data_IF_714589027503
#
_entry.id   IF_714589027503
#
_cell.length_a   1.000
_cell.length_b   1.000
_cell.length_c   1.000
_cell.angle_alpha   90.00
_cell.angle_beta   90.00
_cell.angle_gamma   90.00
#
_symmetry.space_group_name_H-M   'P 1'
#
loop_
_entity.id
_entity.type
_entity.pdbx_description
1 polymer ?
#
# COMPACT_ATOMS: atom_id res chain seq x y z
N UNK A 1 -67.57 22.49 -38.91
CA UNK A 1 -66.69 20.87 -38.33
C UNK A 1 -65.33 21.80 -38.20
N UNK A 2 -64.77 22.04 -36.65
CA UNK A 2 -63.38 22.64 -36.31
C UNK A 2 -62.55 21.91 -36.33
N UNK A 3 -61.44 21.75 -37.04
CA UNK A 3 -60.12 20.91 -36.83
C UNK A 3 -59.50 21.58 -35.98
N UNK A 4 -59.39 20.54 -34.87
CA UNK A 4 -58.36 21.14 -33.84
C UNK A 4 -57.37 20.84 -34.56
N UNK A 5 -55.88 21.72 -33.90
CA UNK A 5 -54.57 21.82 -33.88
C UNK A 5 -54.20 21.01 -32.91
N UNK A 6 -53.46 19.37 -33.23
CA UNK A 6 -52.77 17.93 -32.33
C UNK A 6 -51.26 18.61 -32.32
N UNK A 7 -50.89 19.56 -32.57
CA UNK A 7 -49.51 19.71 -33.40
C UNK A 7 -48.19 20.53 -32.39
N UNK A 8 -48.89 21.33 -31.56
CA UNK A 8 -47.80 21.88 -30.67
C UNK A 8 -47.76 21.00 -29.07
N UNK A 9 -48.69 20.27 -28.52
CA UNK A 9 -48.45 19.77 -27.33
C UNK A 9 -47.36 18.69 -27.27
N UNK A 10 -46.37 18.19 -28.09
CA UNK A 10 -45.97 16.93 -28.20
C UNK A 10 -44.51 17.52 -28.25
N UNK A 11 -44.37 19.06 -28.86
CA UNK A 11 -42.90 19.50 -28.91
C UNK A 11 -42.58 19.49 -27.26
N UNK A 12 -43.35 19.97 -26.40
CA UNK A 12 -43.27 20.49 -25.48
C UNK A 12 -42.67 19.47 -24.43
N UNK A 13 -43.68 18.51 -24.45
CA UNK A 13 -43.28 17.45 -23.30
C UNK A 13 -42.09 16.37 -23.99
N UNK A 14 -41.36 16.91 -24.97
CA UNK A 14 -40.59 16.43 -25.68
C UNK A 14 -39.31 16.79 -24.96
N UNK A 15 -39.35 18.53 -25.13
CA UNK A 15 -38.46 19.01 -24.02
C UNK A 15 -38.00 19.34 -22.97
N UNK A 16 -39.63 18.92 -21.71
CA UNK A 16 -39.57 18.78 -20.63
C UNK A 16 -38.74 17.27 -20.42
N UNK A 17 -38.93 16.27 -21.01
CA UNK A 17 -38.70 14.68 -21.09
C UNK A 17 -37.11 15.09 -21.15
N UNK A 18 -36.54 16.07 -21.95
CA UNK A 18 -34.78 16.02 -22.68
C UNK A 18 -34.19 16.81 -21.24
N UNK A 19 -35.25 17.64 -20.59
CA UNK A 19 -34.54 18.76 -19.60
C UNK A 19 -35.23 17.94 -18.09
N UNK A 20 -36.06 16.95 -18.28
CA UNK A 20 -35.72 16.24 -17.01
C UNK A 20 -34.46 14.77 -17.07
N UNK A 21 -34.31 14.53 -18.51
CA UNK A 21 -33.19 13.80 -18.74
C UNK A 21 -31.92 14.64 -18.38
N UNK A 22 -31.23 15.42 -18.79
CA UNK A 22 -30.12 16.43 -18.78
C UNK A 22 -30.01 16.48 -17.13
N UNK A 23 -31.36 17.14 -16.21
CA UNK A 23 -31.41 17.05 -14.83
C UNK A 23 -30.57 16.23 -14.22
N UNK A 24 -31.15 14.78 -14.67
CA UNK A 24 -30.95 13.53 -14.40
C UNK A 24 -29.66 12.96 -14.50
N UNK A 25 -28.95 13.42 -15.72
CA UNK A 25 -27.99 14.01 -15.85
C UNK A 25 -26.91 14.24 -15.14
N UNK A 26 -27.28 15.36 -14.81
CA UNK A 26 -26.43 16.18 -13.97
C UNK A 26 -26.16 15.41 -12.30
N UNK A 27 -27.55 15.27 -12.28
CA UNK A 27 -27.47 14.75 -10.92
C UNK A 27 -26.55 13.38 -10.52
N UNK A 28 -26.36 12.84 -11.60
CA UNK A 28 -25.55 11.24 -11.77
C UNK A 28 -24.46 11.74 -12.03
N UNK A 29 -23.99 12.36 -11.66
CA UNK A 29 -21.84 12.18 -11.90
C UNK A 29 -21.47 11.85 -10.31
N UNK A 30 -21.77 10.52 -9.73
CA UNK A 30 -20.73 9.88 -8.70
C UNK A 30 -19.74 10.31 -9.35
N UNK A 31 -18.53 10.68 -8.64
CA UNK A 31 -16.92 10.62 -8.40
C UNK A 31 -17.01 9.27 -8.31
N UNK A 32 -16.84 8.23 -9.19
CA UNK A 32 -16.31 6.77 -8.65
C UNK A 32 -15.05 7.05 -7.37
N UNK A 33 -14.79 6.43 -6.17
CA UNK A 33 -13.56 6.49 -5.59
C UNK A 33 -12.41 5.39 -6.49
N UNK A 34 -11.73 5.90 -7.34
CA UNK A 34 -10.44 5.37 -8.34
C UNK A 34 -9.52 4.69 -6.98
N UNK A 35 -9.63 3.33 -7.95
CA UNK A 35 -8.14 2.78 -7.26
C UNK A 35 -7.50 1.47 -7.90
N UNK A 36 -6.27 1.88 -7.32
CA UNK A 36 -5.30 1.23 -7.92
C UNK A 36 -4.81 0.26 -7.18
N UNK A 37 -3.38 -0.26 -7.51
CA UNK A 37 -3.12 -1.71 -6.82
C UNK A 37 -1.04 -1.40 -7.40
N UNK A 38 -0.86 -0.92 -6.27
CA UNK A 38 1.00 -1.08 -6.26
C UNK A 38 1.37 -1.96 -6.65
N UNK A 39 1.99 -3.25 -7.48
CA UNK A 39 2.15 -3.95 -8.41
C UNK A 39 1.61 -3.63 -9.86
N UNK A 40 0.60 -3.79 -9.82
CA UNK A 40 -0.27 -3.52 -11.60
C UNK A 40 0.48 -2.13 -12.09
N UNK A 41 0.69 -0.86 -11.23
CA UNK A 41 0.93 0.33 -11.51
C UNK A 41 2.70 0.17 -11.21
N UNK A 42 2.89 -0.77 -11.39
CA UNK A 42 4.95 -0.67 -10.82
C UNK A 42 5.38 0.62 -11.44
N UNK A 43 6.15 1.58 -10.83
CA UNK A 43 7.08 2.05 -11.68
C UNK A 43 5.72 3.68 -12.31
N UNK A 44 5.42 3.79 -11.72
CA UNK A 44 4.01 4.45 -12.00
C UNK A 44 3.68 5.85 -11.45
N UNK A 45 3.57 6.97 -11.72
CA UNK A 45 3.08 8.47 -11.24
C UNK A 45 1.33 8.10 -11.69
N UNK A 46 0.72 8.29 -10.45
CA UNK A 46 -0.85 8.45 -10.44
C UNK A 46 -1.22 10.19 -9.66
N UNK A 47 -2.27 10.82 -10.51
CA UNK A 47 -1.97 12.12 -10.17
C UNK A 47 -3.71 11.92 -9.44
N UNK A 48 -4.07 12.20 -8.16
CA UNK A 48 -5.18 12.26 -7.58
C UNK A 48 -5.68 13.20 -6.40
N UNK A 49 -6.71 12.87 -5.51
CA UNK A 49 -7.15 13.55 -4.74
C UNK A 49 -8.17 12.29 -4.24
N UNK A 50 -7.86 11.16 -3.25
CA UNK A 50 -9.51 10.76 -2.83
C UNK A 50 -9.20 9.50 -3.23
N UNK A 51 -7.68 8.91 -3.79
CA UNK A 51 -8.18 7.53 -4.16
C UNK A 51 -7.51 6.28 -3.44
N UNK A 52 -7.60 4.93 -3.44
CA UNK A 52 -7.59 4.48 -2.36
C UNK A 52 -6.31 3.32 -3.23
N UNK A 53 -5.67 2.94 -2.58
CA UNK A 53 -4.17 2.41 -2.93
C UNK A 53 -4.07 0.86 -2.59
N UNK A 54 -4.33 -0.05 -2.70
CA UNK A 54 -3.91 -1.60 -2.57
C UNK A 54 -2.61 -1.86 -2.79
N UNK A 55 -2.02 -2.84 -2.11
CA UNK A 55 -0.66 -3.67 -2.63
C UNK A 55 -0.66 -4.02 -3.92
N UNK A 56 -1.71 -5.24 -4.23
CA UNK A 56 -1.83 -6.04 -5.46
C UNK A 56 -3.21 -6.44 -5.23
N UNK A 57 -3.35 -7.00 -6.36
CA UNK A 57 -4.23 -7.93 -6.66
C UNK A 57 -4.54 -9.46 -6.30
N UNK A 58 -3.47 -9.86 -6.03
CA UNK A 58 -3.22 -11.51 -6.03
C UNK A 58 -3.43 -11.46 -3.85
N UNK A 59 -4.01 -10.41 -3.19
CA UNK A 59 -3.52 -9.98 -2.62
C UNK A 59 -4.92 -10.82 -1.49
N UNK A 60 -6.14 -10.47 -2.43
CA UNK A 60 -7.50 -10.80 -2.14
C UNK A 60 -7.70 -12.44 -2.75
N UNK A 61 -6.89 -12.52 -3.59
CA UNK A 61 -6.96 -13.92 -3.99
C UNK A 61 -6.41 -15.06 -3.55
N UNK A 62 -5.46 -15.16 -2.76
CA UNK A 62 -4.54 -15.79 -2.34
C UNK A 62 -3.84 -15.36 -1.22
N UNK A 63 -3.88 -16.34 0.00
CA UNK A 63 -3.37 -16.33 1.25
C UNK A 63 -1.47 -15.46 1.46
N UNK A 64 -1.08 -16.40 0.40
CA UNK A 64 0.27 -15.79 0.18
C UNK A 64 0.56 -15.40 -1.23
N UNK A 65 1.69 -14.02 -1.15
CA UNK A 65 1.53 -13.58 -2.49
C UNK A 65 3.04 -14.06 -3.10
N UNK A 66 3.21 -13.02 -4.63
CA UNK A 66 4.29 -14.07 -5.10
C UNK A 66 5.84 -13.24 -4.54
N UNK A 67 7.04 -14.18 -3.98
CA UNK A 67 8.47 -13.73 -3.70
C UNK A 67 8.99 -12.60 -4.58
N UNK A 68 9.63 -12.00 -4.56
CA UNK A 68 10.73 -11.54 -5.36
C UNK A 68 10.11 -9.98 -6.18
N UNK A 69 9.10 -9.50 -5.69
CA UNK A 69 8.52 -8.21 -6.03
C UNK A 69 9.22 -7.24 -5.26
N UNK A 70 9.93 -6.20 -6.34
CA UNK A 70 10.47 -4.55 -5.86
C UNK A 70 9.14 -3.50 -7.01
N UNK A 71 9.02 -3.09 -6.54
CA UNK A 71 7.71 -1.89 -7.16
C UNK A 71 7.59 -0.98 -6.42
N UNK A 72 7.81 0.15 -7.02
CA UNK A 72 7.86 1.31 -6.75
C UNK A 72 6.04 2.08 -7.38
N UNK A 73 5.32 2.89 -6.81
CA UNK A 73 4.40 3.58 -7.54
C UNK A 73 4.51 5.47 -6.63
N UNK A 74 4.56 5.81 -7.79
CA UNK A 74 4.34 7.65 -7.04
C UNK A 74 3.02 8.24 -7.11
N UNK A 75 2.86 9.27 -6.21
CA UNK A 75 1.90 10.18 -6.14
C UNK A 75 1.68 11.38 -6.08
N UNK A 76 1.12 11.76 -6.74
CA UNK A 76 1.31 13.54 -7.22
C UNK A 76 0.15 14.36 -6.72
N UNK A 77 0.37 14.57 -5.95
CA UNK A 77 -1.05 15.78 -5.65
C UNK A 77 -1.75 16.81 -6.35
N UNK A 78 -2.85 17.06 -6.28
CA UNK A 78 -3.88 17.12 -7.15
C UNK A 78 -3.56 18.59 -7.83
N UNK A 79 -3.06 19.34 -7.15
CA UNK A 79 -2.29 20.88 -7.19
C UNK A 79 -0.60 21.02 -7.04
N UNK A 80 -0.17 21.98 -7.73
CA UNK A 80 1.29 21.77 -7.39
C UNK A 80 2.06 22.05 -5.97
N UNK A 81 1.23 23.19 -5.02
CA UNK A 81 1.02 23.58 -4.13
C UNK A 81 0.94 22.80 -2.83
N UNK A 82 -0.04 21.59 -3.25
CA UNK A 82 -0.88 20.66 -2.33
C UNK A 82 0.58 19.33 -1.66
N UNK A 83 0.42 19.08 -0.62
CA UNK A 83 1.43 18.09 -0.37
C UNK A 83 0.31 16.15 -0.37
N UNK A 84 1.34 15.40 -0.04
CA UNK A 84 0.35 13.86 -0.12
C UNK A 84 0.49 13.42 1.15
N UNK A 85 -1.10 12.99 1.93
CA UNK A 85 -0.77 11.94 2.90
C UNK A 85 -1.50 11.12 2.67
N UNK A 86 -0.45 10.05 3.27
CA UNK A 86 -1.10 8.42 3.02
C UNK A 86 -1.55 7.74 4.19
N UNK A 87 -2.78 7.45 4.41
CA UNK A 87 -3.46 6.79 5.86
C UNK A 87 -3.94 5.07 4.82
N UNK A 88 -2.95 4.02 5.92
CA UNK A 88 -3.63 2.99 6.10
C UNK A 88 -4.70 2.82 6.45
N UNK A 89 -5.41 2.27 5.96
CA UNK A 89 -6.97 1.56 6.33
C UNK A 89 -6.62 0.03 6.87
N UNK A 90 -6.01 -0.67 6.32
CA UNK A 90 -5.76 -1.73 6.60
C UNK A 90 -3.91 -1.88 6.11
N UNK A 91 -3.64 -2.79 6.58
CA UNK A 91 -1.94 -3.02 7.30
C UNK A 91 -1.47 -4.16 7.57
N UNK A 92 -1.12 -5.53 6.67
CA UNK A 92 -0.51 -6.91 7.14
C UNK A 92 0.48 -7.12 6.17
N UNK A 93 1.48 -7.00 6.26
CA UNK A 93 2.91 -7.00 5.44
C UNK A 93 3.86 -7.95 6.52
N UNK A 94 4.38 -8.99 5.98
CA UNK A 94 5.14 -9.80 6.73
C UNK A 94 5.36 -11.12 6.05
N UNK A 95 5.83 -12.18 6.71
CA UNK A 95 6.93 -13.22 5.53
C UNK A 95 7.41 -13.98 6.90
N UNK A 96 6.69 -15.17 6.47
CA UNK A 96 7.11 -16.79 7.45
C UNK A 96 8.07 -16.84 7.44
N UNK A 97 8.98 -17.34 8.27
CA UNK A 97 10.30 -17.78 8.56
C UNK A 97 10.22 -19.17 8.45
N UNK A 98 10.76 -19.52 7.03
CA UNK A 98 11.51 -21.33 6.68
C UNK A 98 13.03 -20.52 5.74
N UNK A 99 13.73 -19.66 6.31
CA UNK A 99 15.02 -19.95 5.92
C UNK A 99 15.78 -19.77 7.26
N UNK A 100 16.19 -21.10 7.77
CA UNK A 100 17.21 -21.04 8.66
C UNK A 100 18.25 -20.74 7.33
N UNK A 101 19.42 -20.49 8.40
CA UNK A 101 20.63 -19.95 7.42
C UNK A 101 20.79 -21.60 7.18
N UNK A 102 21.55 -21.80 6.27
CA UNK A 102 22.38 -23.22 5.82
C UNK A 102 23.38 -23.18 7.13
N UNK A 103 23.32 -23.33 8.24
CA UNK A 103 24.64 -24.18 8.90
C UNK A 103 24.75 -25.01 8.81
N UNK A 104 26.11 -25.20 8.31
CA UNK A 104 26.44 -26.98 7.99
C UNK A 104 26.49 -27.86 9.17
N UNK A 105 25.58 -28.56 9.20
CA UNK A 105 25.94 -29.96 10.44
C UNK A 105 26.97 -29.87 10.73
N UNK A 106 27.14 -29.76 12.23
CA UNK A 106 28.64 -30.02 12.42
C UNK A 106 28.63 -31.61 12.51
N UNK A 107 29.19 -32.12 11.97
CA UNK A 107 30.48 -33.63 12.08
C UNK A 107 30.72 -33.46 13.52
N UNK A 108 30.47 -34.15 14.14
CA UNK A 108 31.02 -34.69 15.36
C UNK A 108 31.99 -35.82 14.96
N UNK A 109 32.83 -35.89 15.93
CA UNK A 109 32.90 -37.34 16.27
C UNK A 109 33.60 -37.57 17.64
N UNK A 110 33.37 -37.92 18.39
CA UNK A 110 33.57 -38.44 19.80
C UNK A 110 35.10 -38.46 20.08
N UNK A 111 36.37 -37.76 21.08
CA UNK A 111 35.63 -38.86 22.73
C UNK A 111 37.10 -37.42 22.97
N UNK A 112 37.71 -38.33 24.79
CA UNK A 112 36.63 -38.00 25.93
C UNK A 112 38.04 -36.91 26.76
N UNK A 113 37.87 -36.42 27.91
CA UNK A 113 38.34 -36.32 29.23
C UNK A 113 38.72 -34.47 29.55
N UNK A 114 38.47 -33.98 30.69
CA UNK A 114 39.05 -33.32 31.67
C UNK A 114 38.13 -32.01 31.97
N UNK A 115 37.17 -32.45 33.18
CA UNK A 115 37.11 -31.46 34.42
C UNK A 115 37.42 -29.86 34.32
N UNK A 116 36.88 -29.02 34.87
CA UNK A 116 35.92 -28.70 36.18
C UNK A 116 34.42 -27.76 35.74
N UNK A 117 33.83 -27.90 36.68
CA UNK A 117 32.47 -27.05 36.72
C UNK A 117 33.11 -25.59 37.27
N UNK A 118 32.93 -24.42 36.56
CA UNK A 118 32.78 -23.11 37.24
C UNK A 118 30.66 -22.50 36.67
N UNK A 119 30.29 -22.35 37.81
CA UNK A 119 29.23 -21.79 37.82
C UNK A 119 29.97 -20.43 38.59
N UNK A 120 29.33 -19.24 38.00
CA UNK A 120 27.78 -18.40 38.78
C UNK A 120 27.44 -17.50 37.57
N UNK A 121 25.73 -17.59 37.88
CA UNK A 121 25.08 -16.35 37.82
C UNK A 121 24.14 -16.30 36.67
N UNK A 122 23.17 -15.96 36.79
CA UNK A 122 22.04 -15.73 35.47
C UNK A 122 22.27 -14.25 35.26
N UNK A 123 22.65 -13.82 34.29
CA UNK A 123 22.08 -12.56 33.18
C UNK A 123 21.18 -13.16 32.03
N UNK A 124 19.76 -12.73 31.93
CA UNK A 124 19.23 -13.19 30.61
C UNK A 124 19.81 -11.56 29.94
N UNK A 125 20.89 -12.30 29.11
CA UNK A 125 21.17 -11.19 28.69
C UNK A 125 20.49 -10.95 27.39
N UNK A 126 19.54 -9.61 27.73
CA UNK A 126 18.32 -9.20 26.85
C UNK A 126 19.13 -8.85 25.86
N UNK A 127 20.02 -9.32 24.77
CA UNK A 127 20.68 -8.86 23.85
C UNK A 127 20.11 -9.85 22.43
N UNK A 128 18.16 -9.92 22.32
CA UNK A 128 17.44 -9.77 20.95
C UNK A 128 18.67 -8.93 20.53
N UNK A 129 19.53 -8.82 19.44
CA UNK A 129 19.81 -7.98 18.29
C UNK A 129 18.66 -7.74 17.92
N UNK A 130 18.30 -6.11 18.23
CA UNK A 130 16.95 -5.73 17.22
C UNK A 130 17.81 -5.04 16.26
N UNK A 131 17.45 -6.14 15.44
CA UNK A 131 17.60 -6.65 14.00
C UNK A 131 16.13 -5.97 13.48
N UNK A 132 16.56 -4.79 12.46
CA UNK A 132 15.08 -4.46 11.82
C UNK A 132 14.20 -5.30 11.96
N UNK A 133 13.13 -4.85 12.54
CA UNK A 133 11.63 -6.12 12.56
C UNK A 133 11.37 -6.67 10.90
N UNK A 134 11.41 -5.37 9.59
CA UNK A 134 11.95 -6.08 8.39
C UNK A 134 12.82 -6.45 7.51
N UNK A 135 13.66 -6.62 8.34
CA UNK A 135 15.52 -6.95 7.18
C UNK A 135 15.50 -8.12 6.92
N UNK A 136 14.03 -9.50 7.58
CA UNK A 136 14.48 -10.72 7.20
C UNK A 136 13.28 -10.72 6.10
N UNK A 137 11.95 -9.94 6.05
CA UNK A 137 10.91 -10.33 5.38
C UNK A 137 10.46 -8.79 4.13
N UNK A 138 9.14 -9.39 4.09
CA UNK A 138 8.89 -8.15 3.03
C UNK A 138 8.40 -6.63 3.94
N UNK A 139 8.49 -5.75 2.97
CA UNK A 139 7.93 -4.26 4.00
C UNK A 139 7.75 -3.25 2.75
N UNK A 140 7.47 -2.16 3.55
CA UNK A 140 7.33 -0.89 2.38
C UNK A 140 7.43 0.29 3.26
N UNK A 141 8.45 0.45 2.22
CA UNK A 141 9.26 1.98 2.00
C UNK A 141 8.66 3.60 1.87
N UNK A 142 8.33 4.42 2.36
CA UNK A 142 7.96 6.09 1.62
C UNK A 142 9.41 6.34 1.37
N UNK A 143 9.12 6.87 0.22
CA UNK A 143 10.33 8.33 -0.04
C UNK A 143 9.75 9.54 0.11
N UNK A 144 9.85 10.73 0.59
CA UNK A 144 9.65 12.25 0.14
C UNK A 144 9.96 12.68 -1.41
N UNK A 145 9.57 12.37 -2.03
CA UNK A 145 9.66 12.64 -3.54
C UNK A 145 9.32 12.14 -4.73
N UNK A 146 9.74 12.39 -6.03
CA UNK A 146 8.99 11.73 -6.97
C UNK A 146 9.63 10.10 -7.05
N UNK A 147 10.70 9.55 -6.60
CA UNK A 147 11.42 8.00 -6.93
C UNK A 147 11.99 7.70 -5.71
N UNK A 148 12.29 7.04 -5.74
CA UNK A 148 13.30 6.15 -4.39
C UNK A 148 14.65 6.26 -4.35
N UNK A 149 15.17 7.40 -5.08
CA UNK A 149 16.22 7.93 -4.55
C UNK A 149 16.14 9.29 -3.94
N UNK A 150 14.93 9.82 -3.60
CA UNK A 150 14.26 10.84 -2.60
C UNK A 150 14.76 10.30 -1.34
N UNK A 151 14.52 11.06 -0.33
CA UNK A 151 14.99 10.69 1.26
C UNK A 151 13.97 9.73 1.58
N UNK A 152 14.28 8.84 2.38
CA UNK A 152 13.18 7.63 3.26
C UNK A 152 12.41 8.28 3.76
N UNK A 153 10.91 8.48 4.10
CA UNK A 153 10.40 8.86 5.72
C UNK A 153 10.86 7.62 5.61
N UNK A 154 10.94 7.95 7.26
CA UNK A 154 11.39 6.75 8.43
C UNK A 154 11.65 5.50 8.10
N UNK A 155 11.70 4.63 9.28
CA UNK A 155 11.97 2.89 8.52
C UNK A 155 11.43 2.16 7.69
N UNK A 156 11.74 1.36 7.30
CA UNK A 156 10.74 0.36 6.62
C UNK A 156 9.81 0.13 7.70
N UNK A 157 8.42 -0.24 7.22
CA UNK A 157 7.22 -0.68 7.35
C UNK A 157 6.59 -2.03 7.32
N UNK A 158 6.82 -2.74 8.46
CA UNK A 158 6.42 -4.47 8.74
C UNK A 158 5.29 -4.65 9.57
N UNK A 159 4.50 -5.77 9.77
CA UNK A 159 3.67 -5.78 10.56
C UNK A 159 2.29 -6.05 10.25
N UNK A 160 1.29 -6.24 11.22
CA UNK A 160 0.07 -6.66 11.55
C UNK A 160 -1.31 -5.41 11.61
N UNK A 161 -0.50 -4.61 11.75
CA UNK A 161 -1.31 -3.27 12.20
C UNK A 161 -1.25 -1.76 11.63
N UNK A 162 -1.87 -1.24 10.95
CA UNK A 162 -2.07 0.33 10.60
C UNK A 162 -1.05 1.15 10.96
N UNK A 163 0.23 1.83 10.41
CA UNK A 163 0.92 2.31 10.61
C UNK A 163 0.28 3.51 10.90
N UNK A 164 0.97 5.15 11.14
CA UNK A 164 0.48 6.34 11.03
C UNK A 164 0.32 6.47 9.95
N UNK A 165 -0.39 8.10 9.40
CA UNK A 165 -0.43 8.69 8.32
C UNK A 165 0.96 9.14 8.04
N UNK A 166 1.27 8.56 6.83
CA UNK A 166 2.70 9.22 6.16
C UNK A 166 2.15 10.58 4.99
N UNK A 167 3.24 11.67 5.77
CA UNK A 167 2.88 13.26 5.09
C UNK A 167 4.09 13.45 3.89
N UNK A 168 3.75 14.00 3.47
CA UNK A 168 5.44 14.46 2.09
C UNK A 168 5.24 15.91 2.27
N UNK A 169 6.52 16.70 2.64
CA UNK A 169 6.86 17.60 2.63
C UNK A 169 6.40 18.18 1.40
N UNK A 170 6.52 17.80 0.09
CA UNK A 170 6.22 18.44 -1.05
C UNK A 170 5.20 17.79 -2.02
N UNK A 171 4.98 17.94 -3.25
CA UNK A 171 4.25 18.05 -4.37
C UNK A 171 4.01 16.32 -4.77
N UNK A 172 4.88 15.42 -4.14
CA UNK A 172 5.36 14.16 -4.52
C UNK A 172 5.61 13.31 -3.04
N UNK A 173 5.21 11.87 -3.05
CA UNK A 173 5.26 10.47 -1.99
C UNK A 173 5.63 9.52 -3.00
N UNK A 174 6.53 9.23 -2.53
CA UNK A 174 6.36 7.58 -3.51
C UNK A 174 6.58 6.16 -2.28
N UNK A 175 5.86 5.24 -2.68
CA UNK A 175 5.80 4.35 -1.93
C UNK A 175 6.23 3.03 -2.26
N UNK A 176 7.25 2.59 -1.83
CA UNK A 176 7.97 0.83 -2.40
C UNK A 176 7.42 -0.12 -1.50
N UNK A 177 6.88 -1.23 -2.61
CA UNK A 177 6.53 -2.76 -1.87
C UNK A 177 7.63 -3.69 -2.68
N UNK A 178 8.26 -3.92 -1.22
CA UNK A 178 9.19 -5.35 -1.52
C UNK A 178 8.62 -6.42 -0.71
N UNK A 179 8.12 -7.65 -1.84
CA UNK A 179 7.90 -9.23 -1.34
C UNK A 179 9.34 -9.95 -1.08
N UNK A 180 9.77 -10.61 0.24
CA UNK A 180 10.81 -11.41 0.25
C UNK A 180 10.82 -12.12 1.82
N UNK A 181 11.33 -13.26 1.08
CA UNK A 181 11.61 -14.60 2.54
C UNK A 181 10.70 -15.77 2.28
N UNK A 182 10.25 -16.29 3.39
CA UNK A 182 9.68 -17.12 2.44
C UNK A 182 7.76 -17.30 3.12
N UNK A 183 6.83 -17.32 2.11
CA UNK A 183 5.53 -17.66 2.37
C UNK A 183 5.09 -16.28 2.80
N UNK A 184 4.97 -15.26 1.63
CA UNK A 184 5.33 -13.35 2.08
C UNK A 184 3.08 -13.29 2.13
N UNK A 185 3.33 -12.57 3.15
CA UNK A 185 1.62 -12.17 3.09
C UNK A 185 1.68 -10.72 3.54
N UNK A 186 1.23 -10.09 2.54
CA UNK A 186 1.55 -8.75 1.90
C UNK A 186 -0.02 -8.35 1.74
N UNK A 187 -0.45 -7.69 2.43
CA UNK A 187 -1.96 -7.11 1.91
C UNK A 187 -2.16 -6.06 2.33
N UNK A 188 -2.80 -4.31 1.85
CA UNK A 188 -2.60 -2.99 2.69
C UNK A 188 -3.76 -2.55 1.49
N UNK A 189 -4.67 -1.76 2.59
CA UNK A 189 -5.49 -0.97 1.86
C UNK A 189 -4.90 0.46 2.18
N UNK A 190 -4.62 1.54 1.44
CA UNK A 190 -5.01 3.09 2.08
C UNK A 190 -5.57 3.79 1.41
N UNK A 191 -5.41 5.31 2.28
CA UNK A 191 -5.74 6.31 1.45
C UNK A 191 -4.68 7.24 1.00
N UNK A 192 -5.05 7.93 -0.45
CA UNK A 192 -4.02 8.83 -1.34
C UNK A 192 -5.14 9.97 -1.14
N UNK A 193 -4.60 10.82 -0.12
CA UNK A 193 -5.44 12.31 -0.39
C UNK A 193 -4.07 13.39 -0.65
N UNK A 194 -4.84 14.64 -1.38
CA UNK A 194 -4.19 15.98 -1.47
C UNK A 194 -4.31 16.91 -0.40
N UNK A 195 -3.75 17.51 0.16
CA UNK A 195 -3.60 18.37 1.03
C UNK A 195 -3.26 19.74 1.07
N UNK A 196 -3.67 20.90 1.33
CA UNK A 196 -3.29 22.42 1.49
C UNK A 196 -3.47 22.53 3.02
N UNK A 197 -2.01 22.61 3.53
CA UNK A 197 -2.13 23.79 4.84
C UNK A 197 -2.57 25.25 4.98
#
# INVERSE_FOLDING_TARGET
MCARPLRMEVEVESCWLLLLLLLCCMALHSEAIETVNVVDFCGQNIRGDGMIVNSHQESKKYYFVTMGTDCHLTMQASSPKDKVQFHFRFFLVYSLLRVAPLSPAPLFPESPRGSAPVNPRLEPTSGESLGDPCHAGSYVQFYDGRDRRSPPLGPPLCGKSPPRPVLSTGNYLTLRLVTRGTQPRVDFVGDFTSFRL
#
